data_IF_898674503104
#
_entry.id   IF_898674503104
#
_cell.length_a   1.000
_cell.length_b   1.000
_cell.length_c   1.000
_cell.angle_alpha   90.00
_cell.angle_beta   90.00
_cell.angle_gamma   90.00
#
_symmetry.space_group_name_H-M   'P 1'
#
loop_
_entity.id
_entity.type
_entity.pdbx_description
1 polymer ?
#
# COMPACT_ATOMS: atom_id res chain seq x y z
N UNK A 1 -1.16 1.24 2.26
CA UNK A 1 -2.06 1.05 1.78
C UNK A 1 -3.80 1.95 2.28
N UNK A 2 -3.58 2.09 3.56
CA UNK A 2 -4.51 2.89 4.12
C UNK A 2 -4.43 4.30 4.00
N UNK A 3 -3.47 4.91 3.51
CA UNK A 3 -2.92 6.41 3.10
C UNK A 3 -3.57 6.52 1.22
N UNK A 4 -3.49 5.99 1.03
CA UNK A 4 -3.90 5.60 -0.29
C UNK A 4 -5.07 5.52 -0.65
N UNK A 5 -6.42 4.81 0.56
CA UNK A 5 -7.43 4.73 1.17
C UNK A 5 -7.71 6.42 1.20
N UNK A 6 -7.30 7.05 2.17
CA UNK A 6 -7.37 8.19 2.33
C UNK A 6 -7.52 9.44 1.52
N UNK A 7 -6.32 8.55 0.71
CA UNK A 7 -6.41 10.02 -0.42
C UNK A 7 -7.57 9.80 -1.75
N UNK A 8 -8.07 8.41 -2.04
CA UNK A 8 -8.89 7.81 -2.96
C UNK A 8 -10.02 8.74 -2.35
N UNK A 9 -10.44 8.66 -0.90
CA UNK A 9 -11.72 9.95 -0.42
C UNK A 9 -11.56 10.60 -0.48
N UNK A 10 -10.22 11.47 -0.56
CA UNK A 10 -10.26 13.02 -0.71
C UNK A 10 -10.69 13.04 -2.48
N UNK A 11 -11.00 12.34 -3.70
CA UNK A 11 -10.75 12.27 -5.03
C UNK A 11 -9.76 12.65 -5.46
N UNK A 12 -8.25 12.45 -5.30
CA UNK A 12 -7.06 12.69 -5.23
C UNK A 12 -6.86 11.99 -6.31
N UNK A 13 -6.09 12.26 -7.62
CA UNK A 13 -5.62 10.97 -8.50
C UNK A 13 -4.60 10.59 -8.03
N UNK A 14 -4.33 9.48 -7.71
CA UNK A 14 -3.17 8.54 -7.27
C UNK A 14 -2.69 7.09 -7.66
N UNK A 15 -1.60 6.29 -7.34
CA UNK A 15 -1.10 5.37 -7.54
C UNK A 15 -0.16 4.89 -6.94
N UNK A 16 -0.07 3.40 -6.77
CA UNK A 16 0.13 2.92 -5.90
C UNK A 16 1.51 2.08 -6.55
N UNK A 17 2.44 1.32 -5.75
CA UNK A 17 3.27 0.96 -6.56
C UNK A 17 3.98 -0.32 -5.04
N UNK A 18 3.35 -1.79 -5.46
CA UNK A 18 3.79 -2.65 -4.98
C UNK A 18 4.79 -3.55 -5.43
N UNK A 19 5.67 -3.39 -4.40
CA UNK A 19 7.33 -4.41 -4.53
C UNK A 19 7.67 -5.81 -4.76
N UNK A 20 7.18 -5.95 -3.40
CA UNK A 20 6.62 -7.59 -3.43
C UNK A 20 5.63 -8.07 -3.46
N UNK A 21 5.68 -9.64 -3.03
CA UNK A 21 3.95 -9.96 -2.81
C UNK A 21 4.16 -10.05 -1.30
N UNK A 22 2.43 -9.79 -1.01
CA UNK A 22 1.64 -9.84 0.15
C UNK A 22 0.27 -9.96 0.26
N UNK A 23 0.59 -10.41 1.40
CA UNK A 23 -1.06 -10.91 2.17
C UNK A 23 -1.68 -9.92 2.50
N UNK A 24 -3.07 -9.24 1.95
CA UNK A 24 -3.83 -8.93 1.85
C UNK A 24 -4.98 -9.18 2.91
N UNK A 25 -5.32 -8.97 4.03
CA UNK A 25 -6.87 -9.84 4.55
C UNK A 25 -7.42 -8.38 5.60
N UNK A 26 -8.33 -8.34 5.75
CA UNK A 26 -9.38 -7.70 6.63
C UNK A 26 -9.00 -7.60 8.31
N UNK A 27 -9.36 -6.69 8.97
CA UNK A 27 -9.09 -6.54 10.18
C UNK A 27 -9.95 -7.73 11.15
N UNK A 28 -11.11 -8.01 10.73
CA UNK A 28 -11.55 -9.38 10.93
C UNK A 28 -11.10 -10.67 10.73
N UNK A 29 -10.25 -11.15 10.16
CA UNK A 29 -9.54 -12.51 9.43
C UNK A 29 -8.09 -11.98 10.10
N UNK A 30 -7.19 -10.95 10.15
CA UNK A 30 -6.37 -11.11 11.11
C UNK A 30 -6.89 -11.27 12.45
N UNK A 31 -8.11 -10.81 13.30
CA UNK A 31 -8.29 -11.03 14.27
C UNK A 31 -8.63 -12.50 15.00
N UNK A 32 -9.49 -12.67 13.62
CA UNK A 32 -9.98 -14.45 13.63
C UNK A 32 -8.25 -15.60 14.20
N UNK A 33 -7.63 -14.81 12.76
CA UNK A 33 -6.91 -16.01 12.93
C UNK A 33 -5.63 -15.88 14.71
N UNK A 34 -5.47 -14.52 14.55
CA UNK A 34 -4.76 -14.19 15.92
C UNK A 34 -5.53 -14.92 17.37
N UNK A 35 -6.97 -15.02 17.05
CA UNK A 35 -7.82 -15.86 18.42
C UNK A 35 -7.51 -17.89 17.87
N UNK A 36 -7.62 -17.67 16.59
CA UNK A 36 -7.44 -19.44 16.48
C UNK A 36 -6.04 -20.26 16.89
N UNK A 37 -4.84 -18.72 16.51
CA UNK A 37 -3.40 -19.60 16.79
C UNK A 37 -3.17 -19.77 18.36
N UNK A 38 -4.37 -19.25 19.01
CA UNK A 38 -4.24 -19.88 20.84
C UNK A 38 -4.47 -21.43 20.74
N UNK A 39 -5.14 -21.73 19.93
CA UNK A 39 -5.95 -23.20 20.10
C UNK A 39 -5.63 -24.38 18.86
N UNK A 40 -4.81 -23.64 17.62
CA UNK A 40 -5.02 -24.55 16.72
C UNK A 40 -3.32 -23.93 16.41
N UNK A 41 -2.64 -25.40 15.44
CA UNK A 41 -1.30 -25.17 14.77
C UNK A 41 -1.59 -24.15 13.90
N UNK A 42 0.31 -23.27 13.69
CA UNK A 42 0.33 -22.12 12.76
C UNK A 42 0.02 -22.57 11.22
N UNK A 43 -0.15 -23.58 11.24
CA UNK A 43 -0.01 -24.50 9.75
C UNK A 43 -1.58 -24.34 9.34
N UNK A 44 -2.05 -24.92 10.14
CA UNK A 44 -3.75 -24.75 9.77
C UNK A 44 -4.36 -23.68 10.09
N UNK A 45 -3.81 -22.68 10.81
CA UNK A 45 -4.53 -21.57 10.88
C UNK A 45 -4.01 -20.78 9.25
N UNK A 46 -2.69 -20.23 9.00
CA UNK A 46 -2.51 -20.00 7.74
C UNK A 46 -3.15 -20.49 6.64
N UNK A 47 -3.20 -21.74 6.09
CA UNK A 47 -4.24 -22.47 5.21
C UNK A 47 -5.82 -21.92 5.47
N UNK A 48 -5.91 -21.92 6.70
CA UNK A 48 -7.42 -21.42 6.57
C UNK A 48 -7.82 -20.06 6.51
N UNK A 49 -6.99 -19.50 6.51
CA UNK A 49 -7.11 -17.69 6.32
C UNK A 49 -6.74 -17.09 5.38
N UNK A 50 -6.00 -18.20 4.15
CA UNK A 50 -5.50 -17.89 3.12
C UNK A 50 -6.75 -18.66 2.59
N UNK A 51 -7.62 -19.75 2.66
CA UNK A 51 -8.33 -19.91 1.91
C UNK A 51 -10.04 -18.67 1.64
N UNK A 52 -10.39 -18.17 3.08
CA UNK A 52 -11.28 -17.18 3.35
C UNK A 52 -10.73 -15.63 2.77
N UNK A 53 -9.28 -15.16 2.61
CA UNK A 53 -8.65 -14.71 1.84
C UNK A 53 -8.96 -14.21 0.71
N UNK A 54 -8.69 -15.75 -0.45
CA UNK A 54 -9.14 -16.23 -1.61
C UNK A 54 -10.30 -16.28 -2.38
N UNK A 55 -11.05 -16.28 -1.30
CA UNK A 55 -12.46 -16.00 -1.51
C UNK A 55 -13.05 -14.25 -1.27
N UNK A 56 -12.42 -13.84 -0.85
CA UNK A 56 -12.95 -12.68 -0.40
C UNK A 56 -12.04 -11.74 -1.42
N UNK A 57 -11.05 -11.84 -1.54
CA UNK A 57 -10.19 -11.44 -2.21
C UNK A 57 -9.74 -12.14 -3.48
N UNK A 58 -10.45 -12.38 -4.35
CA UNK A 58 -10.82 -13.15 -5.74
C UNK A 58 -9.46 -12.26 -6.53
N UNK A 59 -8.76 -13.00 -7.23
CA UNK A 59 -7.54 -12.82 -8.46
C UNK A 59 -6.96 -11.12 -8.52
N UNK A 60 -6.03 -11.16 -7.20
CA UNK A 60 -5.57 -9.72 -7.34
C UNK A 60 -4.20 -9.56 -8.12
N UNK A 61 -3.77 -10.47 -8.08
CA UNK A 61 -2.67 -11.04 -9.14
C UNK A 61 -2.65 -10.16 -10.37
N UNK A 62 -3.37 -10.21 -10.84
CA UNK A 62 -4.34 -9.36 -12.34
C UNK A 62 -4.03 -7.58 -11.94
N UNK A 63 -4.04 -7.15 -10.66
CA UNK A 63 -3.54 -5.80 -10.14
C UNK A 63 -2.26 -5.46 -9.54
N UNK A 64 -1.20 -6.27 -9.94
CA UNK A 64 -0.35 -6.57 -9.81
C UNK A 64 0.18 -6.85 -8.34
N UNK A 65 -0.69 -7.64 -7.54
CA UNK A 65 -0.53 -7.68 -6.05
C UNK A 65 -0.60 -9.49 -6.11
N UNK A 66 0.76 -9.81 -5.95
CA UNK A 66 0.54 -11.10 -5.29
C UNK A 66 0.94 -11.81 -4.14
N UNK A 67 -0.06 -13.04 -4.04
CA UNK A 67 0.06 -13.67 -2.41
C UNK A 67 1.62 -14.30 -2.58
N UNK A 68 2.19 -13.92 -1.54
CA UNK A 68 3.43 -15.14 -0.84
C UNK A 68 2.61 -16.45 -1.09
N UNK A 69 3.47 -17.56 -0.77
CA UNK A 69 3.82 -19.16 -0.96
C UNK A 69 3.61 -19.19 0.21
N UNK A 70 3.76 -18.80 1.44
CA UNK A 70 4.01 -18.91 2.68
C UNK A 70 3.01 -18.40 3.03
N UNK A 71 2.13 -18.61 4.44
CA UNK A 71 1.20 -18.22 5.16
C UNK A 71 1.20 -16.90 5.70
N UNK A 72 0.10 -15.76 6.02
CA UNK A 72 0.33 -14.54 6.88
C UNK A 72 1.16 -14.63 8.38
N UNK A 73 0.83 -15.56 8.69
CA UNK A 73 1.15 -15.76 9.76
C UNK A 73 2.48 -16.11 10.06
N UNK A 74 3.09 -17.02 9.37
CA UNK A 74 4.36 -17.64 9.20
C UNK A 74 5.39 -16.80 9.19
N UNK A 75 4.91 -15.72 7.87
CA UNK A 75 5.95 -14.89 7.24
C UNK A 75 6.08 -14.04 8.55
N UNK A 76 4.75 -13.29 9.06
CA UNK A 76 5.20 -12.54 10.26
C UNK A 76 5.84 -13.49 11.50
N UNK A 77 5.81 -14.53 11.99
CA UNK A 77 6.71 -15.23 12.82
C UNK A 77 8.19 -15.16 12.38
N UNK A 78 8.48 -15.36 11.14
CA UNK A 78 9.80 -15.69 10.80
C UNK A 78 10.74 -14.67 9.99
N UNK A 79 9.78 -13.78 9.09
CA UNK A 79 10.20 -12.41 8.57
C UNK A 79 10.14 -11.31 9.30
N UNK A 80 9.52 -11.19 10.66
CA UNK A 80 9.16 -9.81 10.52
C UNK A 80 7.98 -9.03 9.73
N UNK A 81 7.52 -9.61 8.78
CA UNK A 81 6.81 -8.83 7.78
C UNK A 81 5.02 -9.26 7.92
N UNK A 82 4.70 -8.12 8.11
CA UNK A 82 2.67 -8.68 8.80
C UNK A 82 2.49 -7.86 7.82
N UNK A 83 1.16 -8.56 7.18
CA UNK A 83 0.24 -8.78 6.07
C UNK A 83 -0.35 -7.00 6.71
N UNK A 84 -0.52 -6.95 4.90
CA UNK A 84 -1.40 -5.96 4.87
C UNK A 84 -2.66 -5.83 5.20
N UNK A 85 -3.47 -4.99 6.32
CA UNK A 85 -5.08 -4.55 6.39
C UNK A 85 -5.08 -3.81 5.54
N UNK A 86 -6.79 -4.66 4.50
CA UNK A 86 -7.44 -3.88 4.04
C UNK A 86 -8.45 -3.15 4.47
N UNK A 87 -8.48 -1.47 4.54
CA UNK A 87 -9.48 -0.83 4.99
C UNK A 87 -10.13 -0.70 3.71
N UNK A 88 -10.88 -0.88 3.04
CA UNK A 88 -11.15 -0.57 1.82
C UNK A 88 -10.46 -0.31 0.28
N UNK A 89 -9.28 -0.13 0.22
CA UNK A 89 -8.17 -0.04 -0.38
C UNK A 89 -8.39 -0.75 -2.02
N UNK A 90 -8.49 -2.22 -1.31
CA UNK A 90 -8.90 -3.12 -2.49
C UNK A 90 -10.11 -2.77 -3.09
N UNK A 91 -11.26 -2.52 -3.02
CA UNK A 91 -12.05 -1.77 -3.68
C UNK A 91 -11.95 -0.73 -4.71
N UNK A 92 -10.56 -0.12 -4.24
CA UNK A 92 -10.49 1.65 -4.94
C UNK A 92 -9.69 1.06 -5.95
N UNK A 93 -8.78 -0.02 -5.96
CA UNK A 93 -8.06 -0.06 -6.90
C UNK A 93 -8.55 -1.21 -8.37
N UNK A 94 -9.89 -1.70 -7.45
CA UNK A 94 -10.95 -2.95 -8.43
C UNK A 94 -11.94 -1.73 -9.47
N UNK A 95 -11.72 -0.94 -8.49
CA UNK A 95 -12.89 0.20 -9.07
C UNK A 95 -12.04 1.45 -10.02
N UNK A 96 -10.68 1.17 -10.15
CA UNK A 96 -9.69 1.99 -11.44
C UNK A 96 -9.14 3.26 -10.67
N UNK A 97 -9.65 3.86 -9.28
CA UNK A 97 -9.64 5.07 -8.55
C UNK A 97 -8.54 5.12 -8.22
N UNK A 98 -7.11 4.16 -8.01
CA UNK A 98 -6.24 3.81 -8.03
C UNK A 98 -5.48 3.09 -8.81
N UNK A 99 -4.31 3.89 -10.01
CA UNK A 99 -3.65 3.42 -10.89
C UNK A 99 -2.24 2.34 -10.52
N UNK A 100 -1.84 1.75 -12.11
CA UNK A 100 -0.26 1.68 -11.34
C UNK A 100 0.51 2.38 -12.69
N UNK A 101 1.57 3.04 -12.04
CA UNK A 101 2.22 4.35 -12.91
C UNK A 101 3.42 3.94 -12.34
N UNK A 102 4.70 3.36 -13.70
CA UNK A 102 6.23 2.77 -13.21
C UNK A 102 6.64 4.33 -13.33
N UNK A 103 6.44 5.63 -13.76
CA UNK A 103 6.71 6.97 -14.20
C UNK A 103 7.89 7.20 -13.08
N UNK A 104 7.67 6.95 -11.83
CA UNK A 104 7.92 8.02 -10.55
C UNK A 104 9.51 6.66 -9.67
N UNK A 105 9.16 5.21 -10.02
CA UNK A 105 10.62 4.15 -9.85
C UNK A 105 11.29 3.88 -10.88
N UNK A 106 12.26 3.56 -10.25
CA UNK A 106 13.09 2.85 -11.14
C UNK A 106 12.63 1.45 -11.07
N UNK A 107 13.59 0.31 -12.34
CA UNK A 107 13.63 -1.05 -11.85
C UNK A 107 13.40 -1.90 -10.55
N UNK A 108 14.03 -1.25 -9.50
CA UNK A 108 14.44 -2.27 -8.21
C UNK A 108 13.18 -1.38 -7.49
N UNK A 109 12.24 -0.30 -8.07
CA UNK A 109 11.05 0.23 -7.28
C UNK A 109 11.26 1.41 -6.25
N UNK A 110 12.62 2.24 -6.86
CA UNK A 110 13.08 2.85 -5.87
C UNK A 110 12.62 4.50 -6.67
N UNK A 111 12.44 5.74 -5.58
CA UNK A 111 11.98 6.72 -6.82
C UNK A 111 13.30 7.00 -7.24
N UNK A 112 13.39 7.82 -8.43
CA UNK A 112 14.20 7.99 -9.24
C UNK A 112 15.20 8.88 -9.20
N UNK A 113 14.25 9.94 -7.82
CA UNK A 113 15.11 10.98 -7.19
C UNK A 113 16.03 10.89 -5.98
N UNK A 114 16.49 11.15 -5.72
CA UNK A 114 17.51 11.37 -4.38
C UNK A 114 16.50 12.33 -3.48
N UNK A 115 16.77 11.42 -1.72
CA UNK A 115 16.08 12.41 -0.85
C UNK A 115 17.12 14.24 -0.55
N UNK A 116 16.54 15.00 -0.53
CA UNK A 116 15.57 14.72 0.29
C UNK A 116 14.53 15.45 -0.72
N UNK A 117 14.62 15.40 -1.97
CA UNK A 117 13.30 15.21 -3.42
C UNK A 117 12.83 14.00 -3.63
N UNK A 118 13.10 12.95 -3.23
CA UNK A 118 12.96 11.72 -3.65
C UNK A 118 10.92 11.32 -3.81
N UNK A 119 10.47 12.19 -2.80
CA UNK A 119 9.02 11.97 -3.49
C UNK A 119 8.34 12.59 -4.21
N UNK A 120 9.28 13.77 -5.51
CA UNK A 120 8.65 14.56 -6.32
C UNK A 120 8.63 13.75 -7.50
N UNK A 121 7.76 13.53 -8.24
CA UNK A 121 7.96 13.26 -9.50
C UNK A 121 7.41 13.96 -10.53
N UNK A 122 7.36 13.64 -12.34
CA UNK A 122 6.95 13.94 -12.82
C UNK A 122 5.48 14.13 -13.29
N UNK A 123 4.51 15.56 -14.02
CA UNK A 123 3.23 15.14 -14.20
C UNK A 123 2.15 14.92 -12.73
N UNK A 124 2.26 16.02 -11.69
CA UNK A 124 2.14 15.60 -10.12
C UNK A 124 2.27 14.20 -9.95
N UNK A 125 2.99 13.05 -9.91
CA UNK A 125 2.48 11.91 -9.07
C UNK A 125 3.57 12.33 -8.03
N UNK A 126 3.23 11.73 -7.27
CA UNK A 126 4.71 11.47 -5.69
C UNK A 126 4.55 10.21 -5.53
N UNK A 127 5.38 10.03 -4.17
CA UNK A 127 6.26 9.20 -4.09
C UNK A 127 6.25 9.14 -2.32
N UNK A 128 5.58 8.24 -1.43
CA UNK A 128 5.43 8.73 -0.05
C UNK A 128 5.87 7.34 0.83
N UNK A 129 6.71 7.54 2.33
CA UNK A 129 7.76 6.38 2.84
C UNK A 129 8.83 5.60 1.78
N UNK A 130 9.19 5.75 0.63
CA UNK A 130 10.68 5.79 -0.01
C UNK A 130 11.80 5.20 0.39
N UNK A 131 11.75 6.69 1.29
CA UNK A 131 12.80 7.24 1.82
C UNK A 131 14.04 6.12 3.04
N UNK A 132 13.15 5.34 3.59
CA UNK A 132 14.03 4.12 4.23
C UNK A 132 14.12 4.90 5.67
N UNK A 133 13.35 5.92 6.33
CA UNK A 133 13.34 6.66 7.23
C UNK A 133 12.54 6.55 8.22
N UNK A 134 11.75 5.04 8.17
CA UNK A 134 10.31 4.94 9.13
C UNK A 134 9.48 6.08 8.89
N UNK A 135 8.00 5.74 9.84
CA UNK A 135 7.53 6.60 9.81
C UNK A 135 8.07 8.34 9.98
N UNK A 136 8.66 8.92 10.27
CA UNK A 136 9.14 10.07 10.53
C UNK A 136 9.09 10.23 8.61
N UNK A 137 10.47 9.30 8.14
CA UNK A 137 9.98 9.89 6.53
C UNK A 137 9.25 10.14 5.65
N UNK A 138 7.82 8.82 6.41
CA UNK A 138 6.37 9.08 5.73
C UNK A 138 6.18 10.31 5.40
N UNK A 139 6.01 10.58 7.14
CA UNK A 139 5.62 12.19 7.75
C UNK A 139 6.20 13.27 6.81
N UNK A 140 7.63 13.56 6.64
CA UNK A 140 8.07 14.59 5.85
C UNK A 140 7.23 14.44 4.35
N UNK A 141 7.67 12.83 3.42
CA UNK A 141 7.18 13.11 2.58
C UNK A 141 5.41 13.36 2.19
N UNK A 142 4.95 13.53 2.94
CA UNK A 142 3.82 13.41 3.42
C UNK A 142 3.00 15.18 3.62
N UNK A 143 4.16 15.88 4.36
CA UNK A 143 4.15 17.38 4.57
C UNK A 143 4.59 18.26 3.45
N UNK A 144 5.63 17.36 2.79
CA UNK A 144 6.00 18.08 0.98
C UNK A 144 5.47 18.27 0.26
N UNK A 145 4.74 16.98 -0.03
CA UNK A 145 3.65 16.95 -0.90
C UNK A 145 2.41 17.89 -1.18
N UNK A 146 2.06 17.77 0.37
CA UNK A 146 1.02 18.92 0.68
C UNK A 146 1.23 19.94 0.41
N UNK A 147 2.79 20.57 0.60
CA UNK A 147 3.20 22.21 0.26
C UNK A 147 2.89 22.43 -1.21
N UNK A 148 3.55 21.51 -1.17
CA UNK A 148 3.80 21.29 -3.02
C UNK A 148 2.26 21.45 -4.20
N UNK A 149 1.45 20.46 -3.61
CA UNK A 149 -0.03 20.60 -3.84
C UNK A 149 -0.13 22.34 -3.46
N UNK A 150 -0.31 22.25 -2.58
CA UNK A 150 -0.70 24.03 -2.20
C UNK A 150 -0.06 24.98 -2.80
N UNK A 151 1.28 24.99 -3.08
CA UNK A 151 1.62 26.28 -4.06
C UNK A 151 0.97 25.88 -5.88
N UNK A 152 1.50 24.46 -6.40
CA UNK A 152 0.37 24.47 -7.78
C UNK A 152 -0.54 24.63 -7.70
N UNK A 153 -1.58 24.44 -6.82
CA UNK A 153 -3.15 25.03 -6.72
C UNK A 153 -3.22 26.20 -6.37
N UNK A 154 -2.21 27.49 -5.56
CA UNK A 154 -2.33 28.67 -5.36
C UNK A 154 -1.68 29.42 -6.88
N UNK A 155 -0.92 28.83 -7.44
CA UNK A 155 -0.30 29.42 -8.76
C UNK A 155 -1.21 29.10 -9.60
N UNK A 156 -2.70 28.71 -9.68
CA UNK A 156 -3.78 27.96 -10.51
C UNK A 156 -4.89 29.57 -10.28
N UNK A 157 -4.98 29.71 -9.41
CA UNK A 157 -5.88 30.65 -8.94
C UNK A 157 -5.10 32.14 -9.20
N UNK A 158 -3.80 32.50 -9.74
CA UNK A 158 -3.19 34.09 -9.84
C UNK A 158 -3.62 33.91 -11.90
N UNK A 159 -3.79 32.73 -12.68
CA UNK A 159 -4.47 32.92 -13.85
C UNK A 159 -6.06 33.17 -14.69
N UNK A 160 -6.74 33.38 -13.42
CA UNK A 160 -8.07 33.66 -13.74
C UNK A 160 -8.58 35.36 -13.25
#
# INVERSE_FOLDING_TARGET
>A
MEIAYDLAESKACMSIVIRSSVHILTKEMVHLGMVLLKYLPLSFVDSFITLISRFWYVNLAKYGIERPANGPFYIKATQGRSTVIDVGTVKKIKEEEIKEYGYIVNDEGLPKNKFPNHWRGSNGLYCVGFSRRGLAGVSMDAVAIAQDMKLIMGGKKSRY
#
